data_IF_181495249513
#
_entry.id   IF_181495249513
#
_cell.length_a   1.000
_cell.length_b   1.000
_cell.length_c   1.000
_cell.angle_alpha   90.00
_cell.angle_beta   90.00
_cell.angle_gamma   90.00
#
_symmetry.space_group_name_H-M   'P 1'
#
loop_
_entity.id
_entity.type
_entity.pdbx_description
1 polymer ?
#
# COMPACT_ATOMS: atom_id res chain seq x y z
N UNK A 1 -7.58 -2.33 18.96
CA UNK A 1 -8.94 -2.91 17.68
C UNK A 1 -7.56 -3.05 16.43
N UNK A 2 -7.91 -4.66 15.71
CA UNK A 2 -7.39 -4.92 15.07
C UNK A 2 -8.19 -4.11 13.29
N UNK A 3 -6.71 -3.68 12.94
CA UNK A 3 -7.43 -3.32 11.29
C UNK A 3 -8.21 -1.69 11.37
N UNK A 4 -7.71 -0.95 10.42
CA UNK A 4 -8.40 0.65 9.83
C UNK A 4 -8.85 -0.49 8.77
N UNK A 5 -10.02 0.02 8.71
CA UNK A 5 -10.68 -0.10 7.31
C UNK A 5 -10.18 1.17 6.46
N UNK A 6 -9.02 1.13 5.26
CA UNK A 6 -8.87 2.11 4.21
C UNK A 6 -9.31 1.39 3.14
N UNK A 7 -10.26 0.67 2.41
CA UNK A 7 -10.39 0.28 1.20
C UNK A 7 -11.17 1.25 0.57
N UNK A 8 -10.26 1.72 -0.70
CA UNK A 8 -10.24 2.83 -1.55
C UNK A 8 -10.28 4.19 -1.09
N UNK A 9 -9.62 4.78 0.29
CA UNK A 9 -9.33 5.38 0.46
C UNK A 9 -8.21 6.29 -0.66
N UNK A 10 -8.10 7.83 -0.33
CA UNK A 10 -7.81 8.53 -1.15
C UNK A 10 -6.37 9.21 0.01
N UNK A 11 -5.68 8.55 0.15
CA UNK A 11 -4.36 8.94 0.73
C UNK A 11 -3.16 10.25 0.00
N UNK A 12 -3.48 10.14 -1.27
CA UNK A 12 -2.65 11.34 -1.30
C UNK A 12 -2.31 12.76 -0.80
N UNK A 13 -1.10 12.91 -0.68
CA UNK A 13 -0.46 13.41 0.15
C UNK A 13 -1.12 13.41 2.00
N UNK A 14 -0.89 12.19 2.26
CA UNK A 14 -0.98 12.11 3.48
C UNK A 14 0.39 11.78 4.25
N UNK A 15 0.45 12.78 5.45
CA UNK A 15 1.77 12.08 6.72
C UNK A 15 1.16 10.73 7.43
N UNK A 16 1.82 9.47 7.30
CA UNK A 16 1.28 7.84 7.83
C UNK A 16 2.47 8.12 8.62
N UNK A 17 4.25 8.51 8.75
CA UNK A 17 4.83 8.57 9.25
C UNK A 17 4.30 8.13 10.79
N UNK A 18 4.85 7.26 11.59
CA UNK A 18 4.71 7.07 13.06
C UNK A 18 2.98 5.81 13.13
N UNK A 19 2.31 6.19 12.23
CA UNK A 19 0.97 5.70 12.24
C UNK A 19 0.99 4.12 12.27
N UNK A 20 0.51 3.71 13.46
CA UNK A 20 0.48 1.76 13.01
C UNK A 20 -0.69 1.31 12.01
N UNK A 21 -0.12 1.34 10.92
CA UNK A 21 -1.04 0.32 10.17
C UNK A 21 -1.35 -0.97 9.98
N UNK A 22 -0.26 -1.90 10.55
CA UNK A 22 -0.50 -3.25 10.67
C UNK A 22 -1.97 -3.48 10.96
N UNK A 23 -2.11 -4.43 9.96
CA UNK A 23 -3.41 -5.22 9.90
C UNK A 23 -4.91 -4.13 9.17
N UNK A 24 -3.97 -2.64 8.49
CA UNK A 24 -5.32 -1.99 8.15
C UNK A 24 -5.31 -2.93 6.23
N UNK A 25 -6.64 -2.55 6.37
CA UNK A 25 -7.15 -2.92 5.10
C UNK A 25 -7.08 -1.48 3.60
N UNK A 26 -5.79 -1.75 2.83
CA UNK A 26 -5.34 -0.77 1.86
C UNK A 26 -5.64 -0.83 0.48
N UNK A 27 -6.69 -2.08 0.49
CA UNK A 27 -7.05 -2.56 -1.04
C UNK A 27 -7.78 -1.43 -1.66
N UNK A 28 -7.23 -1.18 -2.71
CA UNK A 28 -7.46 0.10 -3.64
C UNK A 28 -7.23 0.91 -3.61
N UNK A 29 -6.80 1.31 -2.41
CA UNK A 29 -6.04 2.77 -2.01
C UNK A 29 -5.55 3.60 -3.04
N UNK A 30 -5.40 4.94 -3.22
CA UNK A 30 -5.00 5.50 -4.04
C UNK A 30 -4.17 6.93 -3.22
N UNK A 31 -2.45 6.50 -3.64
CA UNK A 31 -1.51 7.56 -2.82
C UNK A 31 -0.71 8.53 -3.73
N UNK A 32 -0.29 9.26 -3.00
CA UNK A 32 0.71 10.21 -4.62
C UNK A 32 2.47 10.09 -4.16
N UNK A 33 3.02 10.84 -5.14
CA UNK A 33 4.50 10.79 -4.45
C UNK A 33 4.64 11.61 -3.23
N UNK A 34 4.10 12.03 -2.73
CA UNK A 34 3.69 13.32 -1.80
C UNK A 34 3.08 12.91 -0.17
N UNK A 35 2.76 11.46 -0.39
CA UNK A 35 2.54 10.72 0.44
C UNK A 35 3.34 9.84 0.99
N UNK A 36 3.82 9.99 2.99
CA UNK A 36 4.23 9.69 3.84
C UNK A 36 4.00 8.32 4.26
N UNK A 37 5.20 7.34 3.63
CA UNK A 37 4.15 6.19 4.49
C UNK A 37 5.32 5.66 5.57
N UNK A 38 5.54 5.07 6.28
CA UNK A 38 6.47 4.44 7.76
C UNK A 38 6.85 3.65 6.62
N UNK A 39 8.44 3.49 7.21
CA UNK A 39 9.32 2.88 6.20
C UNK A 39 8.94 1.47 5.84
N UNK A 40 8.84 0.84 6.63
CA UNK A 40 8.72 -0.59 6.37
C UNK A 40 7.68 -0.99 5.20
N UNK A 41 6.48 0.08 5.58
CA UNK A 41 5.52 -0.24 4.26
C UNK A 41 5.57 0.33 3.62
N UNK A 42 6.23 1.75 3.32
CA UNK A 42 6.63 2.24 1.88
C UNK A 42 6.71 1.47 0.85
N UNK A 43 8.16 0.37 1.23
CA UNK A 43 8.61 -0.43 0.55
C UNK A 43 7.41 -1.71 -0.25
N UNK A 44 6.69 -2.10 0.92
CA UNK A 44 5.46 -3.02 0.55
C UNK A 44 4.62 -2.36 -0.11
N UNK A 45 3.82 -1.04 -0.52
CA UNK A 45 3.03 -0.45 -1.49
C UNK A 45 3.90 0.40 -2.52
N UNK A 46 4.95 0.22 -2.89
CA UNK A 46 6.25 0.41 -4.38
C UNK A 46 5.81 -1.00 -4.87
N UNK A 47 5.52 -2.22 -4.45
CA UNK A 47 5.82 -3.62 -4.91
C UNK A 47 4.29 -4.16 -5.31
N UNK A 48 3.25 -3.39 -4.59
CA UNK A 48 2.10 -3.66 -4.86
C UNK A 48 1.06 -2.51 -5.23
N UNK A 49 1.45 -1.61 -5.91
CA UNK A 49 0.78 -0.32 -6.32
C UNK A 49 0.80 -0.30 -7.78
N UNK A 50 -0.15 0.16 -9.00
CA UNK A 50 0.23 0.24 -10.28
C UNK A 50 -0.24 1.75 -10.14
N UNK A 51 0.82 2.42 -11.09
CA UNK A 51 0.73 3.61 -11.32
C UNK A 51 -1.37 3.70 -12.35
N UNK A 52 -1.44 4.75 -11.85
CA UNK A 52 -2.90 5.49 -12.44
C UNK A 52 -2.72 6.44 -13.48
N UNK A 53 -1.64 7.44 -13.62
CA UNK A 53 -1.68 8.84 -13.80
C UNK A 53 -1.67 9.73 -13.11
N UNK A 54 -0.96 10.83 -13.44
CA UNK A 54 -0.54 11.76 -12.84
C UNK A 54 -0.27 11.61 -11.43
N UNK A 55 1.08 11.39 -11.46
CA UNK A 55 1.60 10.97 -10.08
C UNK A 55 0.86 10.51 -8.85
N UNK A 56 0.11 9.43 -9.11
CA UNK A 56 -0.28 8.79 -8.67
C UNK A 56 -0.73 7.48 -9.12
N UNK A 57 -0.73 6.53 -7.73
CA UNK A 57 -0.36 5.17 -7.52
C UNK A 57 -1.64 4.45 -7.06
N UNK A 58 -2.19 3.62 -7.36
CA UNK A 58 -3.48 2.43 -6.66
C UNK A 58 -2.62 1.17 -5.98
N UNK A 59 -2.75 0.72 -4.67
CA UNK A 59 -2.81 -0.73 -4.67
C UNK A 59 -3.26 -1.68 -4.94
N UNK A 60 -2.67 -2.49 -5.41
CA UNK A 60 -3.45 -3.62 -6.27
C UNK A 60 -3.42 -4.77 -5.51
N UNK A 61 -4.37 -5.21 -4.84
CA UNK A 61 -4.43 -6.83 -4.16
C UNK A 61 -5.74 -6.91 -3.46
N UNK A 62 -6.28 -8.10 -3.01
CA UNK A 62 -7.19 -7.86 -1.98
C UNK A 62 -7.02 -7.69 -0.54
N UNK A 63 -6.62 -6.94 0.14
CA UNK A 63 -6.34 -7.03 1.49
C UNK A 63 -4.76 -7.44 1.99
N UNK A 64 -4.75 -6.41 2.78
CA UNK A 64 -3.33 -6.72 3.32
C UNK A 64 -3.54 -7.94 4.39
N UNK A 65 -4.44 -8.85 4.02
CA UNK A 65 -5.16 -9.96 4.87
C UNK A 65 -4.06 -10.67 5.16
N UNK A 66 -2.64 -10.92 5.54
CA UNK A 66 -1.19 -11.58 6.02
C UNK A 66 -1.30 -13.07 4.81
N UNK A 67 -2.02 -13.26 4.07
CA UNK A 67 -2.33 -14.32 2.97
C UNK A 67 -1.34 -13.78 1.63
N UNK A 68 -0.95 -12.68 1.20
CA UNK A 68 -0.88 -12.11 0.01
C UNK A 68 0.70 -11.87 -0.05
N UNK A 69 1.49 -12.59 0.77
CA UNK A 69 2.75 -12.27 0.68
C UNK A 69 3.87 -13.67 -0.04
N UNK A 70 3.22 -14.14 -0.92
CA UNK A 70 3.74 -14.88 -1.66
C UNK A 70 4.07 -14.84 -3.04
N UNK A 71 5.04 -13.25 -3.36
CA UNK A 71 5.91 -13.44 -4.59
C UNK A 71 6.72 -14.66 -4.96
N UNK A 72 6.63 -15.54 -5.32
CA UNK A 72 7.43 -16.40 -6.03
C UNK A 72 8.96 -15.38 -6.51
N UNK A 73 10.08 -16.05 -6.45
CA UNK A 73 11.14 -14.90 -6.85
C UNK A 73 11.11 -15.57 -8.73
N UNK A 74 10.77 -13.88 -9.46
CA UNK A 74 10.86 -14.39 -10.76
C UNK A 74 12.58 -14.94 -10.81
N UNK A 75 12.61 -16.02 -11.72
CA UNK A 75 14.35 -16.52 -11.86
C UNK A 75 14.53 -15.61 -13.05
N UNK A 76 15.79 -14.84 -13.25
CA UNK A 76 16.39 -14.38 -14.18
C UNK A 76 17.24 -15.19 -14.97
N UNK A 77 17.41 -15.11 -16.35
CA UNK A 77 18.06 -15.85 -17.28
C UNK A 77 19.55 -15.99 -16.76
#
# INVERSE_FOLDING_TARGET
MPGADLADANLSHADLVGTNLSHADLTEVVWSERTRWPDVLGESMRRRCVPIGGGKWRIQGAGNSGADLEVPPVPVP
#
